data_IF_166303455240
#
_entry.id   IF_166303455240
#
_cell.length_a   1.000
_cell.length_b   1.000
_cell.length_c   1.000
_cell.angle_alpha   90.00
_cell.angle_beta   90.00
_cell.angle_gamma   90.00
#
_symmetry.space_group_name_H-M   'P 1'
#
loop_
_entity.id
_entity.type
_entity.pdbx_description
1 polymer ?
#
# COMPACT_ATOMS: atom_id res chain seq x y z
N UNK A 1 -11.06 45.47 -2.15
CA UNK A 1 -11.11 45.10 -1.18
C UNK A 1 -11.28 43.61 -2.15
N UNK A 2 -10.11 43.03 -1.87
CA UNK A 2 -9.58 42.18 -0.69
C UNK A 2 -7.69 41.88 -0.93
N UNK A 3 -7.60 42.51 -0.18
CA UNK A 3 -5.86 42.46 0.47
C UNK A 3 -5.45 40.92 0.73
N UNK A 4 -5.46 40.26 1.04
CA UNK A 4 -5.24 39.05 1.87
C UNK A 4 -4.08 38.25 1.43
N UNK A 5 -3.15 38.64 0.81
CA UNK A 5 -1.86 38.19 0.61
C UNK A 5 -0.66 38.14 1.30
N UNK A 6 -0.62 39.25 2.19
CA UNK A 6 0.61 40.29 2.89
C UNK A 6 1.16 39.02 3.76
N UNK A 7 0.56 38.12 4.35
CA UNK A 7 1.02 37.76 5.80
C UNK A 7 1.93 36.41 4.96
N UNK A 8 1.53 35.66 3.58
CA UNK A 8 2.33 34.41 2.72
C UNK A 8 3.39 35.49 2.18
N UNK A 9 3.16 36.10 1.37
CA UNK A 9 4.50 36.77 1.10
C UNK A 9 6.09 37.42 1.86
N UNK A 10 5.67 37.44 3.26
CA UNK A 10 6.76 37.50 4.14
C UNK A 10 7.73 36.14 4.34
N UNK A 11 6.93 35.17 4.14
CA UNK A 11 7.39 33.61 4.68
C UNK A 11 7.81 32.80 2.85
N UNK A 12 8.07 33.77 1.66
CA UNK A 12 8.44 33.14 0.79
C UNK A 12 9.79 33.02 0.89
N UNK A 13 10.48 31.93 0.51
CA UNK A 13 11.79 31.67 0.58
C UNK A 13 12.44 31.33 -0.70
N UNK A 14 10.94 31.01 -1.96
CA UNK A 14 11.55 31.09 -3.43
C UNK A 14 10.69 31.76 -4.53
N UNK A 15 11.40 31.66 -5.54
CA UNK A 15 11.15 33.38 -6.36
C UNK A 15 10.00 33.06 -7.30
N UNK A 16 8.98 31.86 -7.24
CA UNK A 16 7.65 31.53 -7.93
C UNK A 16 7.48 30.24 -6.71
N UNK A 17 5.98 30.38 -6.56
CA UNK A 17 5.02 29.58 -5.81
C UNK A 17 5.24 28.34 -6.58
N UNK A 18 5.66 28.10 -7.81
CA UNK A 18 5.38 26.24 -8.37
C UNK A 18 7.39 25.82 -7.98
N UNK A 19 8.17 26.73 -7.49
CA UNK A 19 9.34 26.06 -6.61
C UNK A 19 8.79 25.94 -5.30
N UNK A 20 8.59 26.86 -5.04
CA UNK A 20 7.86 26.68 -3.21
C UNK A 20 7.21 25.25 -2.97
N UNK A 21 6.29 24.93 -4.10
CA UNK A 21 5.58 23.84 -3.69
C UNK A 21 6.31 22.40 -4.16
N UNK A 22 7.08 22.87 -4.88
CA UNK A 22 7.93 21.92 -5.20
C UNK A 22 9.19 21.18 -3.89
N UNK A 23 9.82 22.34 -3.49
CA UNK A 23 10.58 22.11 -2.26
C UNK A 23 9.47 22.08 -1.25
N UNK A 24 8.42 22.23 -1.03
CA UNK A 24 7.58 21.37 -0.08
C UNK A 24 6.69 20.43 -0.39
N UNK A 25 6.79 19.82 -1.29
CA UNK A 25 6.82 18.58 -1.30
C UNK A 25 8.05 17.32 -1.77
N UNK A 26 8.93 17.53 -2.00
CA UNK A 26 10.42 17.13 -1.10
C UNK A 26 10.65 17.08 0.15
N UNK A 27 10.06 18.10 0.66
CA UNK A 27 10.32 18.13 2.31
C UNK A 27 9.38 17.29 3.00
N UNK A 28 7.88 17.18 2.52
CA UNK A 28 7.24 16.46 3.24
C UNK A 28 7.26 15.03 3.09
N UNK A 29 7.78 14.50 1.39
CA UNK A 29 7.80 12.79 1.02
C UNK A 29 9.33 12.75 2.14
N UNK A 30 9.86 13.35 2.39
CA UNK A 30 11.36 12.99 3.42
C UNK A 30 10.99 13.19 4.40
N UNK A 31 10.42 13.96 5.31
CA UNK A 31 9.76 14.15 6.72
C UNK A 31 8.59 13.09 7.27
N UNK A 32 7.73 12.65 6.09
CA UNK A 32 6.59 12.02 6.50
C UNK A 32 6.98 10.76 5.73
N UNK A 33 6.64 10.29 4.71
CA UNK A 33 6.92 9.19 3.63
C UNK A 33 8.15 7.87 4.01
N UNK A 34 9.19 8.58 3.33
CA UNK A 34 10.55 8.30 3.84
C UNK A 34 10.68 7.87 5.34
N UNK A 35 10.36 8.64 6.17
CA UNK A 35 10.96 8.55 7.83
C UNK A 35 10.02 7.89 8.46
N UNK A 36 8.47 7.10 7.90
CA UNK A 36 7.33 6.17 8.43
C UNK A 36 8.00 5.15 7.64
N UNK A 37 8.65 5.05 6.55
CA UNK A 37 8.72 3.58 5.85
C UNK A 37 9.94 3.04 6.40
N UNK A 38 10.93 4.06 6.70
CA UNK A 38 12.07 3.51 8.20
C UNK A 38 11.99 3.12 9.26
N UNK A 39 10.76 3.68 10.00
CA UNK A 39 10.56 3.32 11.14
C UNK A 39 10.12 1.96 11.53
N UNK A 40 10.54 1.23 12.49
CA UNK A 40 10.02 0.00 12.30
C UNK A 40 8.57 -0.89 12.75
N UNK A 41 8.07 0.45 13.32
CA UNK A 41 7.08 -0.04 14.50
C UNK A 41 5.42 0.30 13.41
N UNK A 42 4.64 -0.91 14.00
CA UNK A 42 3.43 -1.20 13.64
C UNK A 42 2.03 -0.20 13.93
N UNK A 43 2.25 0.85 14.25
CA UNK A 43 1.53 2.21 14.76
C UNK A 43 1.50 2.62 13.36
N UNK A 44 2.34 2.99 12.40
CA UNK A 44 3.06 3.79 11.47
C UNK A 44 2.35 3.68 10.37
N UNK A 45 1.47 2.34 10.24
CA UNK A 45 1.05 2.09 8.96
C UNK A 45 -0.49 3.17 8.57
N UNK A 46 -1.34 3.40 9.19
CA UNK A 46 -2.17 4.31 9.22
C UNK A 46 -1.77 5.97 8.83
N UNK A 47 -0.73 6.30 9.36
CA UNK A 47 -0.33 7.21 9.21
C UNK A 47 0.73 7.32 7.88
N UNK A 48 1.19 6.10 7.17
CA UNK A 48 2.23 6.42 6.04
C UNK A 48 0.81 6.12 5.08
N UNK A 49 -0.06 5.14 5.12
CA UNK A 49 -1.36 5.32 4.40
C UNK A 49 -1.98 6.92 4.23
N UNK A 50 -1.88 7.65 5.41
CA UNK A 50 -2.30 9.18 5.06
C UNK A 50 -1.90 10.14 4.37
N UNK A 51 0.04 9.71 4.94
CA UNK A 51 1.17 10.39 4.16
C UNK A 51 1.25 9.99 2.84
N UNK A 52 0.76 9.21 1.96
CA UNK A 52 0.31 8.51 0.91
C UNK A 52 -0.27 9.34 0.34
N UNK A 53 -1.75 9.41 0.74
CA UNK A 53 -2.39 10.20 0.26
C UNK A 53 -2.63 11.83 -0.06
N UNK A 54 -2.07 12.22 1.17
CA UNK A 54 -1.51 13.73 1.25
C UNK A 54 -0.66 14.03 0.14
N UNK A 55 0.24 13.23 0.40
CA UNK A 55 1.40 13.34 -1.44
C UNK A 55 0.68 13.50 -2.47
N UNK A 56 -0.01 12.74 -2.46
CA UNK A 56 -0.81 12.02 -3.81
C UNK A 56 -1.57 13.25 -4.04
N UNK A 57 -2.43 14.59 -3.10
CA UNK A 57 -3.04 15.46 -3.71
C UNK A 57 -2.16 16.73 -3.78
N UNK A 58 -1.40 16.36 -2.97
CA UNK A 58 0.17 17.54 -2.58
C UNK A 58 0.94 17.61 -4.06
N UNK A 59 0.93 16.85 -4.56
CA UNK A 59 1.17 16.54 -6.43
C UNK A 59 0.61 17.17 -7.59
N UNK A 60 -1.02 16.66 -6.95
CA UNK A 60 -1.97 17.69 -8.14
C UNK A 60 -1.72 19.01 -8.05
N UNK A 61 -2.04 19.41 -6.73
CA UNK A 61 -1.68 21.05 -6.36
C UNK A 61 -0.69 21.40 -7.35
N UNK A 62 0.96 20.84 -7.09
CA UNK A 62 2.10 21.52 -7.65
C UNK A 62 2.23 20.74 -9.26
N UNK A 63 1.25 19.93 -9.88
CA UNK A 63 1.06 19.68 -11.32
C UNK A 63 -0.01 21.50 -11.83
N UNK A 64 -0.87 21.86 -10.94
CA UNK A 64 -1.41 22.61 -11.26
C UNK A 64 -0.84 24.08 -11.40
N UNK A 65 -0.49 23.83 -10.64
CA UNK A 65 1.03 25.67 -9.98
C UNK A 65 1.29 25.85 -11.07
N UNK A 66 2.28 24.27 -11.55
CA UNK A 66 3.32 24.81 -12.46
C UNK A 66 2.85 24.87 -13.60
N UNK A 67 1.37 24.34 -14.11
CA UNK A 67 0.83 24.03 -15.69
C UNK A 67 0.59 25.84 -15.81
N UNK A 68 -0.19 26.71 -14.80
CA UNK A 68 -0.46 27.60 -14.71
C UNK A 68 0.79 28.64 -15.00
N UNK A 69 1.75 28.01 -14.59
CA UNK A 69 3.18 29.28 -15.05
C UNK A 69 3.89 28.83 -15.69
N UNK A 70 3.13 28.05 -17.20
CA UNK A 70 4.37 27.17 -17.83
C UNK A 70 5.51 27.09 -17.19
N UNK A 71 5.63 26.27 -16.28
CA UNK A 71 6.57 25.58 -15.93
C UNK A 71 6.29 24.04 -15.71
N UNK A 72 7.63 23.68 -15.92
CA UNK A 72 7.59 21.49 -15.96
C UNK A 72 8.00 21.29 -14.45
N UNK A 73 7.13 20.15 -14.22
CA UNK A 73 7.65 19.20 -12.94
C UNK A 73 9.02 18.71 -12.69
N UNK A 74 9.80 18.99 -12.03
CA UNK A 74 11.32 18.09 -12.05
C UNK A 74 11.09 17.13 -12.46
N UNK A 75 12.28 16.44 -13.19
CA UNK A 75 11.74 15.00 -13.17
C UNK A 75 11.99 14.04 -11.63
N UNK A 76 12.65 14.75 -10.90
CA UNK A 76 12.72 13.94 -9.83
C UNK A 76 11.87 13.82 -8.92
N UNK A 77 11.23 14.92 -9.08
CA UNK A 77 9.45 14.87 -8.50
C UNK A 77 8.32 14.18 -8.86
N UNK A 78 8.86 13.91 -10.22
CA UNK A 78 7.65 13.02 -10.94
C UNK A 78 8.54 11.67 -11.02
N UNK A 79 9.60 11.08 -11.04
CA UNK A 79 10.26 10.17 -10.20
C UNK A 79 9.67 9.53 -8.56
N UNK A 80 9.69 10.02 -7.91
CA UNK A 80 9.83 10.15 -6.48
C UNK A 80 7.78 10.07 -6.27
N UNK A 81 6.81 10.89 -7.10
CA UNK A 81 5.42 10.59 -7.18
C UNK A 81 4.97 9.15 -7.99
N UNK A 82 5.74 8.47 -8.83
CA UNK A 82 5.46 7.26 -9.25
C UNK A 82 5.52 6.44 -7.79
N UNK A 83 6.99 6.13 -7.58
CA UNK A 83 7.06 5.25 -6.32
C UNK A 83 5.97 5.41 -5.46
N UNK A 84 5.56 6.62 -4.74
CA UNK A 84 4.32 7.15 -4.57
C UNK A 84 2.96 6.55 -4.64
N UNK A 85 2.60 6.57 -5.85
CA UNK A 85 1.43 6.03 -6.50
C UNK A 85 1.75 4.54 -6.48
N UNK A 86 2.38 3.90 -6.70
CA UNK A 86 3.03 2.83 -6.73
C UNK A 86 2.45 1.86 -4.98
N UNK A 87 3.14 2.58 -4.22
CA UNK A 87 3.26 2.51 -3.01
C UNK A 87 1.98 2.30 -2.18
N UNK A 88 1.36 3.89 -2.44
CA UNK A 88 -0.42 3.82 -2.34
C UNK A 88 -1.46 2.54 -2.69
N UNK A 89 -1.31 2.15 -3.91
CA UNK A 89 -1.46 0.84 -4.10
C UNK A 89 -1.87 -0.07 -3.26
N UNK A 90 -0.55 -0.34 -2.26
CA UNK A 90 -0.34 -1.58 -1.55
C UNK A 90 -0.97 -1.21 -0.59
N UNK A 91 -0.94 0.00 0.32
CA UNK A 91 -1.46 0.57 1.51
C UNK A 91 -2.98 0.79 1.43
N UNK A 92 -3.64 -0.20 1.30
CA UNK A 92 -5.50 0.08 1.46
C UNK A 92 -5.62 0.02 2.81
N UNK A 93 -6.71 1.33 3.06
CA UNK A 93 -6.96 1.67 3.97
C UNK A 93 -8.28 0.51 5.25
N UNK A 94 -8.54 -0.39 4.09
CA UNK A 94 -9.49 -1.42 4.97
C UNK A 94 -9.49 -2.53 5.05
N UNK A 95 -8.24 -3.40 4.66
CA UNK A 95 -7.83 -4.33 4.55
C UNK A 95 -7.61 -4.61 6.82
N UNK A 96 -7.61 -5.63 6.82
CA UNK A 96 -7.55 -6.04 8.37
C UNK A 96 -5.94 -6.44 8.19
N UNK A 97 -5.90 -7.69 6.99
CA UNK A 97 -4.42 -8.76 6.70
C UNK A 97 -3.61 -7.66 5.74
N UNK A 98 -2.96 -7.01 6.22
CA UNK A 98 -1.57 -6.48 5.51
C UNK A 98 -0.80 -7.79 4.75
N UNK A 99 -0.89 -8.21 3.17
CA UNK A 99 -1.19 -9.26 2.72
C UNK A 99 0.14 -8.54 1.66
N UNK A 100 0.29 -6.80 1.69
CA UNK A 100 1.50 -6.50 0.93
C UNK A 100 2.86 -6.68 1.17
N UNK A 101 3.91 -6.94 0.23
CA UNK A 101 5.28 -7.79 0.73
C UNK A 101 5.67 -6.90 1.85
N UNK A 102 5.73 -6.12 1.50
CA UNK A 102 6.46 -5.15 3.14
C UNK A 102 5.97 -5.27 4.87
N UNK A 103 4.55 -6.22 4.57
CA UNK A 103 4.14 -6.11 5.67
C UNK A 103 3.82 -7.84 6.43
N UNK A 104 5.22 -8.21 5.72
CA UNK A 104 5.11 -10.19 6.48
C UNK A 104 5.89 -9.88 7.45
N UNK A 105 6.26 -8.97 8.17
CA UNK A 105 6.95 -9.17 9.72
C UNK A 105 5.73 -8.04 10.70
N UNK A 106 4.57 -8.13 10.18
CA UNK A 106 3.33 -7.63 11.06
C UNK A 106 2.98 -8.71 11.87
N UNK A 107 2.58 -8.55 13.24
CA UNK A 107 2.40 -9.98 13.98
C UNK A 107 1.20 -10.62 13.67
N UNK A 108 0.45 -9.93 13.14
CA UNK A 108 -0.81 -10.72 12.75
C UNK A 108 -0.50 -11.60 11.39
N UNK A 109 0.70 -11.21 10.85
CA UNK A 109 0.98 -12.28 9.70
C UNK A 109 2.22 -13.21 10.44
N UNK A 110 2.46 -12.98 11.56
CA UNK A 110 3.13 -13.90 12.32
C UNK A 110 2.13 -14.97 13.05
N UNK A 111 0.66 -15.09 12.94
CA UNK A 111 0.12 -16.24 13.39
C UNK A 111 0.02 -17.38 12.55
N UNK A 112 0.50 -18.93 13.06
CA UNK A 112 0.99 -19.89 12.16
C UNK A 112 -0.31 -20.29 11.01
N UNK A 113 -1.31 -19.98 11.77
CA UNK A 113 -2.99 -19.94 11.12
C UNK A 113 -3.24 -19.16 9.88
N UNK A 114 -2.82 -17.76 10.10
CA UNK A 114 -2.72 -17.39 9.08
C UNK A 114 -1.68 -17.57 8.00
N UNK A 115 -0.08 -17.72 8.55
CA UNK A 115 0.53 -18.02 7.38
C UNK A 115 0.34 -19.62 6.64
N UNK A 116 -0.24 -20.48 7.18
CA UNK A 116 -0.64 -21.67 6.81
C UNK A 116 -1.89 -21.35 5.48
N UNK A 117 -3.09 -20.66 6.34
CA UNK A 117 -3.92 -20.07 5.50
C UNK A 117 -3.46 -19.48 4.10
N UNK A 118 -2.89 -18.34 4.60
CA UNK A 118 -1.90 -17.41 2.95
C UNK A 118 -1.26 -18.63 2.11
N UNK A 119 -0.66 -20.06 2.67
CA UNK A 119 0.40 -20.79 1.96
C UNK A 119 -0.80 -21.31 1.34
N UNK A 120 -1.68 -22.12 1.57
CA UNK A 120 -2.48 -22.98 1.02
C UNK A 120 -3.27 -22.45 -0.72
N UNK A 121 -3.82 -21.12 -0.18
CA UNK A 121 -4.49 -20.30 -1.52
C UNK A 121 -3.07 -19.86 -2.61
N UNK A 122 -1.74 -20.06 -1.89
CA UNK A 122 -0.46 -19.83 -2.93
C UNK A 122 -0.28 -21.05 -3.61
N UNK A 123 -0.58 -22.32 -3.00
CA UNK A 123 -0.60 -23.56 -4.03
C UNK A 123 -1.39 -23.55 -5.14
N UNK A 124 -0.59 -22.95 -6.19
CA UNK A 124 -1.31 -22.78 -7.31
C UNK A 124 -0.90 -23.43 -8.44
N UNK A 125 0.18 -24.63 -7.94
CA UNK A 125 0.44 -25.69 -8.74
C UNK A 125 -0.20 -26.28 -9.93
N UNK A 126 -0.20 -26.87 -11.20
CA UNK A 126 -0.80 -27.46 -12.17
C UNK A 126 -1.92 -26.51 -12.35
N UNK A 127 -2.15 -24.82 -12.05
CA UNK A 127 -3.61 -24.09 -12.63
C UNK A 127 -3.00 -23.68 -14.12
N UNK A 128 -3.97 -23.83 -14.80
CA UNK A 128 -3.60 -23.03 -16.25
C UNK A 128 -3.92 -21.77 -16.49
N UNK A 129 -2.88 -21.03 -16.15
CA UNK A 129 -2.79 -19.23 -16.88
C UNK A 129 -2.78 -18.82 -18.04
N UNK A 130 -2.95 -18.05 -18.05
CA UNK A 130 -3.45 -17.66 -19.76
C UNK A 130 -2.35 -17.40 -20.21
N UNK A 131 -2.02 -18.03 -21.49
CA UNK A 131 -0.91 -17.93 -22.37
C UNK A 131 0.15 -16.30 -22.31
N UNK A 132 -0.63 -15.25 -22.20
CA UNK A 132 0.06 -13.68 -21.77
C UNK A 132 0.61 -13.23 -20.76
N UNK A 133 -0.14 -14.34 -19.31
CA UNK A 133 0.33 -13.82 -18.06
C UNK A 133 1.44 -13.78 -17.69
N UNK A 134 1.82 -12.69 -17.43
CA UNK A 134 3.62 -12.39 -16.81
C UNK A 134 3.29 -12.78 -15.08
N UNK A 135 3.34 -14.40 -15.02
CA UNK A 135 3.08 -14.60 -13.19
C UNK A 135 3.92 -13.49 -12.47
N UNK A 136 3.54 -13.41 -11.35
CA UNK A 136 3.73 -12.33 -10.20
C UNK A 136 4.49 -13.34 -9.04
N UNK A 137 5.88 -13.97 -8.20
CA UNK A 137 6.27 -14.71 -7.70
C UNK A 137 5.42 -15.18 -6.48
N UNK A 138 4.23 -13.90 -5.60
CA UNK A 138 3.53 -13.94 -4.85
C UNK A 138 2.02 -14.41 -5.42
N UNK A 139 1.81 -14.54 -6.48
CA UNK A 139 0.28 -14.89 -6.60
C UNK A 139 -0.47 -16.32 -6.16
N UNK A 140 -2.15 -16.17 -5.94
CA UNK A 140 -2.25 -17.06 -5.24
C UNK A 140 -3.71 -17.48 -6.34
N UNK A 141 -4.45 -18.74 -5.99
CA UNK A 141 -5.53 -19.15 -6.27
C UNK A 141 -6.45 -18.08 -6.78
N UNK A 142 -6.94 -16.46 -6.13
CA UNK A 142 -7.47 -15.65 -6.59
C UNK A 142 -7.30 -14.75 -7.33
N UNK A 143 -5.84 -14.26 -7.68
CA UNK A 143 -5.18 -13.90 -8.41
C UNK A 143 -5.51 -14.44 -10.22
N UNK A 144 -5.34 -16.29 -9.98
CA UNK A 144 -5.44 -17.05 -11.44
C UNK A 144 -7.16 -16.88 -11.27
N UNK A 145 -7.92 -16.64 -10.44
CA UNK A 145 -9.48 -16.52 -10.94
C UNK A 145 -9.77 -14.88 -11.38
N UNK A 146 -9.29 -14.10 -10.82
CA UNK A 146 -9.11 -12.35 -11.37
C UNK A 146 -8.19 -12.80 -12.84
N UNK A 147 -7.52 -13.30 -13.48
CA UNK A 147 -7.32 -13.79 -14.35
C UNK A 147 -7.74 -14.00 -15.48
N UNK A 148 -8.43 -15.47 -15.09
CA UNK A 148 -9.12 -15.78 -15.94
C UNK A 148 -10.56 -15.23 -15.86
N UNK A 149 -11.23 -14.61 -15.23
CA UNK A 149 -12.62 -14.10 -15.29
C UNK A 149 -12.58 -12.91 -15.29
N UNK A 150 -11.66 -12.34 -14.94
CA UNK A 150 -11.75 -10.64 -15.19
C UNK A 150 -12.30 -10.03 -14.16
N UNK A 151 -12.61 -10.43 -12.50
CA UNK A 151 -12.94 -10.12 -11.49
C UNK A 151 -12.25 -8.87 -10.74
N UNK A 152 -13.06 -7.65 -10.48
CA UNK A 152 -12.97 -6.59 -10.05
C UNK A 152 -11.98 -6.81 -8.94
N UNK A 153 -10.66 -5.63 -8.98
CA UNK A 153 -9.37 -6.25 -8.15
C UNK A 153 -9.97 -6.32 -6.22
N UNK A 154 -10.85 -5.27 -5.81
CA UNK A 154 -10.98 -5.11 -4.61
C UNK A 154 -12.26 -6.28 -4.28
N UNK A 155 -12.83 -7.19 -5.16
CA UNK A 155 -14.01 -8.04 -4.37
C UNK A 155 -12.69 -9.01 -4.64
N UNK A 156 -11.59 -9.64 -5.48
CA UNK A 156 -10.77 -10.05 -5.46
C UNK A 156 -9.46 -10.13 -3.36
N UNK A 157 -9.63 -8.89 -3.22
CA UNK A 157 -9.13 -8.43 -2.68
C UNK A 157 -9.63 -8.83 -1.19
N UNK A 158 -10.78 -8.44 -1.18
CA UNK A 158 -12.12 -8.92 -0.05
C UNK A 158 -12.02 -9.82 0.45
N UNK A 159 -12.28 -10.68 -0.82
CA UNK A 159 -12.67 -12.14 -0.67
C UNK A 159 -11.75 -13.20 -0.12
N UNK A 160 -10.33 -12.48 -0.58
CA UNK A 160 -8.90 -13.07 -0.39
C UNK A 160 -9.16 -12.83 1.33
N UNK A 161 -9.04 -12.01 1.93
CA UNK A 161 -8.46 -11.32 3.46
C UNK A 161 -9.60 -12.18 3.89
N UNK A 162 -10.92 -12.50 3.54
CA UNK A 162 -12.45 -12.95 3.89
C UNK A 162 -12.08 -14.54 4.54
N UNK A 163 -11.38 -15.30 3.12
CA UNK A 163 -11.27 -16.39 2.81
C UNK A 163 -10.01 -16.93 4.03
N UNK A 164 -9.08 -15.89 4.24
CA UNK A 164 -7.75 -16.16 4.95
C UNK A 164 -8.10 -16.23 6.75
N UNK A 165 -9.19 -15.38 6.49
CA UNK A 165 -9.68 -14.98 8.17
C UNK A 165 -10.36 -16.91 8.89
N UNK A 166 -11.21 -17.33 7.61
CA UNK A 166 -12.13 -18.08 7.77
C UNK A 166 -10.83 -19.35 8.07
N UNK A 167 -10.56 -19.63 7.67
CA UNK A 167 -9.14 -20.44 7.18
C UNK A 167 -8.40 -20.66 8.43
N UNK A 168 -7.75 -19.68 8.77
CA UNK A 168 -7.37 -19.59 10.19
C UNK A 168 -7.67 -19.97 11.09
N UNK A 169 -9.34 -19.38 11.13
CA UNK A 169 -10.42 -19.75 12.21
C UNK A 169 -10.67 -21.46 12.44
N UNK A 170 -10.57 -21.46 11.28
CA UNK A 170 -10.90 -23.12 11.08
C UNK A 170 -10.26 -23.92 11.63
N UNK A 171 -8.46 -23.78 11.40
CA UNK A 171 -7.91 -23.98 11.68
C UNK A 171 -7.13 -24.23 13.29
N UNK A 172 -7.06 -23.20 14.16
CA UNK A 172 -7.15 -23.00 15.28
C UNK A 172 -8.19 -24.14 16.03
N UNK A 173 -9.35 -24.30 15.79
CA UNK A 173 -10.35 -25.28 16.05
C UNK A 173 -9.95 -26.47 16.14
N UNK A 174 -8.86 -27.19 15.72
CA UNK A 174 -8.69 -28.18 15.34
C UNK A 174 -7.60 -28.68 16.14
N UNK A 175 -7.78 -30.14 16.40
CA UNK A 175 -7.31 -30.45 17.77
C UNK A 175 -5.56 -30.66 17.64
N UNK A 176 -4.59 -30.11 18.03
CA UNK A 176 -3.36 -30.29 17.68
C UNK A 176 -2.72 -31.19 17.87
N UNK A 177 -2.00 -31.61 17.03
CA UNK A 177 -1.50 -33.31 16.84
C UNK A 177 -1.04 -33.96 18.44
N UNK A 178 -0.16 -32.45 19.35
CA UNK A 178 0.22 -32.85 20.36
C UNK A 178 -0.67 -33.14 21.46
N UNK A 179 -1.60 -32.91 21.51
CA UNK A 179 -2.88 -32.81 22.25
C UNK A 179 -3.88 -34.69 22.46
N UNK A 180 -3.07 -35.41 21.58
CA UNK A 180 -4.21 -36.59 21.12
C UNK A 180 -3.76 -37.39 22.83
N UNK A 181 -4.81 -37.65 23.66
CA UNK A 181 -4.68 -38.44 25.16
C UNK A 181 -3.80 -39.62 24.40
N UNK A 182 -2.45 -39.68 25.45
CA UNK A 182 -1.77 -41.13 25.72
C UNK A 182 -3.19 -41.88 26.12
N UNK A 183 -3.33 -42.49 24.92
CA UNK A 183 -4.24 -43.90 25.23
C UNK A 183 -3.56 -44.88 26.54
N UNK A 184 -3.75 -44.80 27.80
CA UNK A 184 -2.82 -45.60 28.69
C UNK A 184 -3.33 -47.11 28.60
#
# INVERSE_FOLDING_TARGET
MVQENDPTLKQRVKKSDAREIQSFYQQYYKKYIQALQNAADRADRAQLTKAYQTAAVLFEVLKAVTSNQSLEVDHEISEIHSKVEEKTKLYLPYNILPLDPDSANQAIMQFPEIQAAVAALRNTRGLPWPMDYKKKGQEDILDWLQAMFGFQKDNVANQREHLILLLANVHIRLPKPDQQPKVS
#
